data_IF_956583573194
#
_entry.id   IF_956583573194
#
_cell.length_a   1.000
_cell.length_b   1.000
_cell.length_c   1.000
_cell.angle_alpha   90.00
_cell.angle_beta   90.00
_cell.angle_gamma   90.00
#
_symmetry.space_group_name_H-M   'P 1'
#
loop_
_entity.id
_entity.type
_entity.pdbx_description
1 polymer ?
#
# COMPACT_ATOMS: atom_id res chain seq x y z
N UNK A 1 9.55 16.95 -2.85
CA UNK A 1 9.10 15.92 -2.47
C UNK A 1 8.89 14.98 -2.64
N UNK A 2 9.63 13.96 -2.67
CA UNK A 2 9.37 12.54 -3.66
C UNK A 2 8.16 11.98 -3.68
N UNK A 3 7.87 11.68 -4.86
CA UNK A 3 7.05 10.34 -5.32
C UNK A 3 6.96 9.16 -4.44
N UNK A 4 5.56 9.25 -3.70
CA UNK A 4 5.12 8.09 -2.81
C UNK A 4 5.29 6.76 -3.20
N UNK A 5 5.32 6.97 -4.38
CA UNK A 5 5.44 5.46 -5.34
C UNK A 5 6.76 5.25 -5.51
N UNK A 6 7.22 5.65 -5.88
CA UNK A 6 8.82 5.67 -5.90
C UNK A 6 9.75 5.36 -4.82
N UNK A 7 9.30 5.54 -3.32
CA UNK A 7 9.95 5.68 -2.62
C UNK A 7 9.18 4.85 -1.39
N UNK A 8 8.39 3.92 -1.65
CA UNK A 8 7.66 3.29 -0.66
C UNK A 8 8.51 2.65 -0.29
N UNK A 9 8.88 2.12 0.84
CA UNK A 9 9.80 0.29 1.32
C UNK A 9 8.64 -0.21 2.32
N UNK A 10 8.29 -1.12 1.54
CA UNK A 10 7.95 -2.48 2.73
C UNK A 10 8.33 -3.23 2.75
N UNK A 11 8.00 -3.88 4.00
CA UNK A 11 9.03 -4.52 4.89
C UNK A 11 8.27 -5.67 5.17
N UNK A 12 8.43 -7.04 4.58
CA UNK A 12 7.84 -8.59 4.41
C UNK A 12 6.48 -8.42 4.66
N UNK A 13 6.16 -7.82 3.70
CA UNK A 13 4.30 -7.56 3.39
C UNK A 13 3.26 -9.10 3.56
N UNK A 14 2.47 -8.90 3.68
CA UNK A 14 1.91 -10.67 4.02
C UNK A 14 0.34 -10.38 3.30
N UNK A 15 -0.25 -9.55 2.92
CA UNK A 15 -1.85 -9.63 2.46
C UNK A 15 -2.00 -8.50 1.25
N UNK A 16 -3.25 -8.62 0.11
CA UNK A 16 -3.10 -7.70 -0.98
C UNK A 16 -5.03 -7.68 -0.97
N UNK A 17 -5.67 -6.79 -0.70
CA UNK A 17 -7.23 -6.09 -1.19
C UNK A 17 -7.11 -5.17 -1.61
N UNK A 18 -8.27 -4.99 -2.64
CA UNK A 18 -8.93 -4.45 -3.97
C UNK A 18 -10.24 -3.97 -3.23
N UNK A 19 -9.82 -2.51 -3.13
CA UNK A 19 -11.77 -1.63 -3.21
C UNK A 19 -12.03 -1.68 -4.61
N UNK A 20 -13.12 -2.27 -5.27
CA UNK A 20 -13.35 -1.64 -6.63
C UNK A 20 -14.37 0.06 -6.44
N UNK A 21 -14.63 0.21 -5.56
CA UNK A 21 -15.51 1.06 -4.91
C UNK A 21 -15.18 2.65 -5.37
N UNK A 22 -13.60 2.55 -4.83
CA UNK A 22 -12.32 3.96 -4.49
C UNK A 22 -11.58 3.40 -5.12
N UNK A 23 -11.13 2.38 -6.19
CA UNK A 23 -10.61 1.84 -7.13
C UNK A 23 -8.94 1.64 -6.13
N UNK A 24 -9.07 1.31 -4.78
CA UNK A 24 -8.06 0.94 -3.96
C UNK A 24 -7.28 -0.22 -3.45
N UNK A 25 -6.12 0.03 -3.85
CA UNK A 25 -5.23 -1.69 -3.23
C UNK A 25 -4.90 -1.12 -1.95
N UNK A 26 -4.91 -2.20 -0.92
CA UNK A 26 -4.60 -1.58 0.37
C UNK A 26 -3.44 -3.15 0.36
N UNK A 27 -2.76 -3.22 1.30
CA UNK A 27 -0.96 -3.95 1.73
C UNK A 27 -0.93 -3.75 2.77
N UNK A 28 -0.62 -4.80 3.54
CA UNK A 28 -0.53 -5.48 4.68
C UNK A 28 0.75 -5.65 4.54
N UNK A 29 1.61 -4.62 5.19
CA UNK A 29 3.21 -4.10 5.80
C UNK A 29 3.71 -4.31 7.16
N UNK A 30 3.76 -6.29 7.59
CA UNK A 30 3.66 -6.39 8.69
C UNK A 30 5.11 -6.01 9.45
N UNK A 31 6.15 -6.31 9.01
CA UNK A 31 7.05 -5.64 9.71
C UNK A 31 7.38 -4.13 10.29
N UNK A 32 6.11 -3.37 9.46
CA UNK A 32 5.85 -2.02 9.67
C UNK A 32 4.67 -2.19 10.16
N UNK A 33 4.23 -2.55 10.85
CA UNK A 33 2.68 -2.95 11.42
C UNK A 33 1.77 -2.00 11.07
N UNK A 34 1.35 -2.11 9.90
CA UNK A 34 0.76 -1.01 9.48
C UNK A 34 0.18 -1.88 7.86
N UNK A 35 -1.14 -0.42 7.01
CA UNK A 35 -1.71 -1.33 6.96
C UNK A 35 -1.36 0.27 5.56
N UNK A 36 -0.79 -0.30 4.08
CA UNK A 36 -0.54 0.56 2.87
C UNK A 36 -1.41 0.79 2.00
N UNK A 37 -1.78 1.76 1.29
CA UNK A 37 -2.60 2.11 0.97
C UNK A 37 -2.16 2.44 -0.97
N UNK A 38 -2.74 2.34 -2.26
CA UNK A 38 -2.30 3.00 -3.59
C UNK A 38 -3.30 3.07 -3.99
N UNK A 39 -3.84 3.98 -4.41
CA UNK A 39 -4.54 4.57 -5.40
C UNK A 39 -4.60 4.95 -6.41
N UNK A 40 -5.41 4.92 -7.71
CA UNK A 40 -5.02 5.60 -9.11
C UNK A 40 -4.93 7.14 -9.05
N UNK A 41 -4.35 7.78 -9.82
CA UNK A 41 -4.56 8.69 -10.13
C UNK A 41 -5.67 9.43 -10.72
#
# INVERSE_FOLDING_TARGET
>A
DGDPLKEARLHRPCGLAYDPSDEIWYIGDNNNRGIRYVATE
#
